data_IF_829381429068
#
_entry.id   IF_829381429068
#
_cell.length_a   1.000
_cell.length_b   1.000
_cell.length_c   1.000
_cell.angle_alpha   90.00
_cell.angle_beta   90.00
_cell.angle_gamma   90.00
#
_symmetry.space_group_name_H-M   'P 1'
#
loop_
_entity.id
_entity.type
_entity.pdbx_description
1 polymer ?
#
# COMPACT_ATOMS: atom_id res chain seq x y z
N UNK A 1 -36.09 47.78 -24.00
CA UNK A 1 -34.93 47.67 -25.11
C UNK A 1 -33.62 47.98 -24.52
N UNK A 2 -32.87 46.58 -24.46
CA UNK A 2 -32.52 45.33 -25.26
C UNK A 2 -31.63 44.25 -24.27
N UNK A 3 -32.50 43.15 -23.77
CA UNK A 3 -31.74 41.78 -24.05
C UNK A 3 -30.31 41.59 -23.81
N UNK A 4 -30.39 40.40 -22.94
CA UNK A 4 -29.53 39.45 -22.63
C UNK A 4 -28.13 39.13 -23.87
N UNK A 5 -27.04 38.88 -22.63
CA UNK A 5 -25.86 37.98 -22.97
C UNK A 5 -25.44 37.52 -21.43
N UNK A 6 -25.75 36.56 -21.42
CA UNK A 6 -25.41 35.60 -21.81
C UNK A 6 -24.23 35.20 -22.91
N UNK A 7 -23.18 34.93 -22.23
CA UNK A 7 -21.79 34.40 -22.72
C UNK A 7 -20.78 34.01 -21.51
N UNK A 8 -21.67 32.29 -21.61
CA UNK A 8 -20.68 31.30 -20.71
C UNK A 8 -19.34 30.73 -22.38
N UNK A 9 -17.93 30.77 -22.38
CA UNK A 9 -17.21 30.50 -23.20
C UNK A 9 -16.80 29.34 -22.02
N UNK A 10 -17.00 28.23 -22.00
CA UNK A 10 -16.56 26.73 -21.98
C UNK A 10 -15.51 26.33 -23.25
N UNK A 11 -14.80 27.05 -23.08
CA UNK A 11 -13.94 26.48 -24.31
C UNK A 11 -12.89 25.01 -23.76
N UNK A 12 -13.52 24.37 -24.90
CA UNK A 12 -12.62 22.70 -25.38
C UNK A 12 -11.90 22.25 -24.94
N UNK A 13 -11.27 21.68 -23.47
CA UNK A 13 -10.32 20.94 -23.23
C UNK A 13 -9.40 20.73 -24.09
N UNK A 14 -8.22 21.05 -24.21
CA UNK A 14 -7.26 20.33 -25.84
C UNK A 14 -7.60 18.97 -25.59
N UNK A 15 -8.15 18.63 -26.79
CA UNK A 15 -9.08 17.07 -27.72
C UNK A 15 -7.45 16.87 -27.86
N UNK A 16 -6.56 17.47 -28.08
CA UNK A 16 -5.02 16.42 -28.40
C UNK A 16 -4.50 15.42 -27.34
N UNK A 17 -4.89 16.33 -25.74
CA UNK A 17 -4.42 14.94 -24.46
C UNK A 17 -5.32 14.14 -24.64
N UNK A 18 -6.74 14.18 -24.42
CA UNK A 18 -7.92 12.92 -24.57
C UNK A 18 -6.83 12.13 -25.90
N UNK A 19 -6.89 12.67 -27.13
CA UNK A 19 -6.49 11.30 -28.14
C UNK A 19 -5.20 10.72 -27.36
N UNK A 20 -4.26 11.48 -27.34
CA UNK A 20 -3.09 11.27 -26.69
C UNK A 20 -2.63 9.97 -26.04
N UNK A 21 -3.67 9.80 -24.64
CA UNK A 21 -4.09 8.90 -23.66
C UNK A 21 -4.55 8.15 -24.51
N UNK A 22 -5.36 8.12 -25.09
CA UNK A 22 -6.43 6.90 -25.59
C UNK A 22 -5.14 6.13 -26.52
N UNK A 23 -5.10 6.81 -27.18
CA UNK A 23 -3.77 6.41 -28.31
C UNK A 23 -2.92 5.12 -27.39
N UNK A 24 -2.06 5.83 -26.57
CA UNK A 24 -1.68 5.23 -25.80
C UNK A 24 -2.18 3.68 -24.64
N UNK A 25 -3.26 4.17 -24.40
CA UNK A 25 -4.13 2.78 -23.61
C UNK A 25 -4.02 1.59 -25.28
N UNK A 26 -4.75 2.01 -25.95
CA UNK A 26 -4.74 0.67 -27.19
C UNK A 26 -3.48 0.33 -27.39
N UNK A 27 -2.43 1.39 -27.18
CA UNK A 27 -0.95 0.52 -27.69
C UNK A 27 -0.95 -0.23 -26.64
N UNK A 28 -1.08 -0.09 -25.44
CA UNK A 28 -0.40 -1.04 -24.28
C UNK A 28 -1.35 -2.42 -24.35
N UNK A 29 -2.67 -1.78 -24.63
CA UNK A 29 -3.28 -3.05 -24.84
C UNK A 29 -3.20 -4.00 -25.45
N UNK A 30 -2.47 -3.66 -27.62
CA UNK A 30 -2.25 -4.50 -28.11
C UNK A 30 -1.08 -5.13 -27.85
N UNK A 31 0.27 -4.83 -27.20
CA UNK A 31 1.44 -4.69 -26.36
C UNK A 31 1.17 -6.39 -25.46
N UNK A 32 0.16 -6.03 -24.26
CA UNK A 32 -0.16 -6.88 -23.65
C UNK A 32 -0.84 -8.14 -24.07
N UNK A 33 -1.68 -8.06 -25.19
CA UNK A 33 -2.02 -8.95 -25.67
C UNK A 33 -1.31 -9.92 -26.56
N UNK A 34 -0.57 -9.29 -27.16
CA UNK A 34 0.71 -10.15 -28.17
C UNK A 34 1.64 -10.52 -27.43
N UNK A 35 1.49 -10.06 -26.03
CA UNK A 35 2.88 -10.55 -24.86
C UNK A 35 2.13 -12.01 -24.48
N UNK A 36 0.56 -11.77 -23.96
CA UNK A 36 -0.54 -13.02 -23.83
C UNK A 36 -0.36 -14.28 -24.70
N UNK A 37 -0.16 -13.60 -25.98
CA UNK A 37 0.19 -14.45 -27.37
C UNK A 37 0.94 -15.28 -26.88
N UNK A 38 2.22 -14.93 -27.27
CA UNK A 38 3.95 -15.07 -26.97
C UNK A 38 3.84 -15.86 -26.13
N UNK A 39 3.08 -15.70 -24.83
CA UNK A 39 3.48 -16.92 -23.46
C UNK A 39 2.71 -17.90 -23.76
N UNK A 40 1.32 -18.10 -24.07
CA UNK A 40 0.81 -19.01 -24.77
C UNK A 40 1.01 -19.93 -26.13
N UNK A 41 1.53 -19.28 -26.93
CA UNK A 41 2.81 -19.85 -28.02
C UNK A 41 3.65 -20.69 -27.25
N UNK A 42 4.77 -20.31 -26.33
CA UNK A 42 5.50 -20.69 -25.87
C UNK A 42 5.52 -22.21 -24.91
N UNK A 43 4.24 -22.13 -23.52
CA UNK A 43 3.49 -22.75 -23.32
C UNK A 43 3.00 -24.38 -24.02
N UNK A 44 2.41 -23.65 -25.47
CA UNK A 44 1.81 -24.55 -26.47
C UNK A 44 2.61 -25.47 -27.24
N UNK A 45 4.06 -25.04 -27.22
CA UNK A 45 5.31 -25.16 -27.90
C UNK A 45 5.62 -26.42 -27.15
N UNK A 46 5.99 -25.75 -25.90
CA UNK A 46 6.89 -26.74 -24.30
C UNK A 46 5.88 -27.81 -24.05
N UNK A 47 4.69 -28.34 -24.29
CA UNK A 47 3.90 -29.11 -24.15
C UNK A 47 4.19 -30.51 -24.73
N UNK A 48 5.27 -30.45 -26.11
CA UNK A 48 5.91 -31.71 -26.64
C UNK A 48 7.67 -31.57 -25.97
N UNK A 49 7.49 -32.33 -25.11
CA UNK A 49 8.73 -32.79 -24.56
C UNK A 49 9.28 -33.22 -22.72
N UNK A 50 8.87 -34.28 -22.66
CA UNK A 50 9.63 -34.47 -21.18
C UNK A 50 9.09 -34.56 -20.09
N UNK A 51 8.32 -35.88 -19.77
CA UNK A 51 8.90 -36.50 -18.78
C UNK A 51 9.94 -36.30 -17.44
N UNK A 52 9.43 -36.75 -16.55
CA UNK A 52 9.98 -36.53 -15.20
C UNK A 52 10.83 -37.84 -15.08
N UNK A 53 12.17 -37.60 -14.61
CA UNK A 53 12.80 -39.10 -13.98
C UNK A 53 13.96 -38.87 -12.85
N UNK A 54 13.24 -39.02 -11.51
CA UNK A 54 14.37 -38.91 -10.65
C UNK A 54 14.62 -39.91 -10.18
N UNK A 55 15.82 -40.48 -9.24
CA UNK A 55 16.41 -41.55 -8.71
C UNK A 55 17.39 -42.02 -10.32
N UNK A 56 18.72 -42.49 -9.45
CA UNK A 56 19.24 -43.11 -8.28
C UNK A 56 20.63 -42.33 -8.27
N UNK A 57 21.26 -42.71 -6.88
CA UNK A 57 22.81 -42.32 -6.68
C UNK A 57 23.88 -43.70 -7.21
N UNK A 58 24.61 -44.07 -7.14
CA UNK A 58 25.23 -44.16 -6.21
C UNK A 58 27.03 -44.08 -5.69
N UNK A 59 27.43 -44.06 -4.83
CA UNK A 59 28.99 -43.61 -4.53
C UNK A 59 30.00 -45.26 -5.09
N UNK A 60 31.04 -44.55 -5.64
CA UNK A 60 32.75 -44.87 -5.26
C UNK A 60 33.60 -44.33 -6.02
N UNK A 61 34.81 -43.91 -5.41
CA UNK A 61 36.43 -44.17 -5.48
C UNK A 61 37.18 -43.43 -6.78
N UNK A 62 38.10 -42.60 -6.29
CA UNK A 62 39.28 -42.39 -6.80
C UNK A 62 39.92 -42.59 -8.30
N UNK A 63 40.04 -41.26 -8.64
CA UNK A 63 41.66 -41.36 -9.45
C UNK A 63 42.68 -42.26 -10.33
N UNK A 64 43.61 -41.85 -11.13
CA UNK A 64 44.14 -40.64 -11.50
C UNK A 64 44.22 -40.36 -13.41
N UNK A 65 45.02 -38.93 -13.52
CA UNK A 65 45.01 -38.76 -14.59
C UNK A 65 46.09 -39.11 -15.89
N UNK A 66 46.21 -38.64 -17.05
CA UNK A 66 47.32 -38.82 -17.89
C UNK A 66 47.20 -37.86 -19.21
N UNK A 67 48.40 -37.22 -19.94
CA UNK A 67 48.18 -35.99 -19.97
C UNK A 67 48.51 -35.98 -21.19
N UNK A 68 48.79 -34.77 -22.20
CA UNK A 68 49.49 -34.19 -23.58
C UNK A 68 48.79 -33.23 -24.33
N UNK A 69 49.80 -32.70 -25.13
CA UNK A 69 51.07 -31.76 -25.08
C UNK A 69 50.80 -30.41 -25.99
N UNK A 70 51.23 -29.30 -25.56
CA UNK A 70 51.10 -28.33 -26.04
C UNK A 70 51.31 -27.21 -26.97
N UNK A 71 50.68 -26.62 -27.88
CA UNK A 71 50.95 -25.28 -28.73
C UNK A 71 51.00 -23.79 -28.06
N UNK A 72 51.90 -23.18 -28.01
CA UNK A 72 52.33 -21.68 -27.96
C UNK A 72 52.76 -21.42 -29.24
N UNK A 73 52.07 -20.08 -29.71
CA UNK A 73 53.09 -19.16 -29.96
C UNK A 73 53.37 -17.38 -29.49
N UNK A 74 54.30 -17.64 -29.04
CA UNK A 74 54.46 -15.74 -29.15
C UNK A 74 53.78 -14.61 -28.69
N UNK A 75 54.16 -14.19 -28.06
CA UNK A 75 54.69 -12.52 -27.50
C UNK A 75 54.28 -11.67 -28.08
N UNK A 76 53.64 -10.72 -27.42
CA UNK A 76 54.12 -8.95 -27.49
C UNK A 76 53.64 -8.61 -26.08
N UNK A 77 54.50 -8.52 -25.13
CA UNK A 77 54.53 -7.45 -24.32
C UNK A 77 54.14 -5.92 -24.44
N UNK A 78 53.81 -4.86 -23.08
CA UNK A 78 54.62 -4.84 -22.03
C UNK A 78 54.32 -5.20 -21.20
N UNK A 79 54.86 -5.66 -19.98
CA UNK A 79 54.84 -6.09 -18.65
C UNK A 79 54.87 -5.06 -18.12
N UNK A 80 54.17 -4.48 -16.89
CA UNK A 80 54.08 -3.54 -16.22
C UNK A 80 54.46 -4.10 -14.73
N UNK A 81 55.56 -4.20 -13.87
CA UNK A 81 55.74 -5.10 -12.34
C UNK A 81 55.10 -4.71 -11.57
N UNK A 82 54.44 -5.84 -10.77
CA UNK A 82 53.66 -5.42 -9.43
C UNK A 82 54.24 -4.77 -8.43
N UNK A 83 53.94 -3.80 -7.68
CA UNK A 83 54.45 -3.36 -7.05
C UNK A 83 54.85 -4.27 -5.36
N UNK A 84 55.99 -4.82 -5.42
CA UNK A 84 56.15 -5.85 -3.91
C UNK A 84 55.15 -5.60 -2.80
N UNK A 85 54.81 -4.83 -2.34
CA UNK A 85 54.41 -3.90 -0.64
C UNK A 85 53.10 -3.63 -0.78
N UNK A 86 52.00 -4.82 -0.71
CA UNK A 86 50.95 -4.94 -0.23
C UNK A 86 50.64 -6.16 1.08
N UNK A 87 50.78 -5.37 2.64
CA UNK A 87 50.16 -5.84 3.31
C UNK A 87 49.46 -7.13 3.53
N UNK A 88 49.74 -8.45 3.84
CA UNK A 88 48.60 -9.48 4.40
C UNK A 88 47.51 -9.19 4.68
N UNK A 89 46.09 -9.64 3.81
CA UNK A 89 45.33 -9.36 4.43
C UNK A 89 45.02 -9.50 6.22
N UNK A 90 44.97 -8.60 7.16
CA UNK A 90 44.36 -9.41 8.22
C UNK A 90 42.96 -9.84 8.43
N UNK A 91 42.70 -11.06 8.61
CA UNK A 91 41.49 -12.00 8.40
C UNK A 91 40.85 -11.14 9.96
N UNK A 92 39.96 -10.16 9.64
CA UNK A 92 38.82 -9.64 10.25
C UNK A 92 37.91 -11.11 11.05
N UNK A 93 38.27 -11.50 12.52
CA UNK A 93 37.32 -12.36 12.50
C UNK A 93 35.88 -11.67 12.16
N UNK A 94 34.97 -12.43 11.59
CA UNK A 94 33.89 -12.16 11.00
C UNK A 94 32.94 -13.26 12.59
N UNK A 95 32.56 -12.10 13.55
CA UNK A 95 31.54 -12.63 14.66
C UNK A 95 30.54 -13.37 13.83
N UNK A 96 30.24 -14.67 14.39
CA UNK A 96 29.07 -15.40 13.94
C UNK A 96 27.74 -14.71 14.43
N UNK A 97 26.70 -14.02 13.39
CA UNK A 97 25.88 -13.69 13.64
C UNK A 97 24.37 -14.59 14.07
N UNK A 98 24.43 -14.51 15.46
CA UNK A 98 23.68 -15.44 16.11
C UNK A 98 22.09 -15.65 15.54
N UNK A 99 21.68 -16.45 15.05
CA UNK A 99 20.31 -16.43 14.23
C UNK A 99 19.64 -15.84 14.76
N UNK A 100 18.59 -14.30 14.19
CA UNK A 100 16.97 -13.88 14.95
C UNK A 100 16.45 -15.37 15.97
N UNK A 101 15.74 -15.12 16.74
CA UNK A 101 15.31 -15.79 17.39
C UNK A 101 14.44 -16.58 16.72
N UNK A 102 13.68 -17.59 16.20
CA UNK A 102 12.54 -18.11 15.36
C UNK A 102 11.15 -17.77 16.78
N UNK A 103 10.13 -17.29 15.59
CA UNK A 103 8.96 -16.32 16.67
C UNK A 103 8.24 -18.47 16.41
N UNK A 104 7.62 -18.44 18.10
CA UNK A 104 7.04 -19.52 18.31
C UNK A 104 5.33 -18.83 18.34
N UNK A 105 4.63 -20.10 18.23
CA UNK A 105 3.41 -19.68 18.33
C UNK A 105 2.76 -19.62 19.78
N UNK A 106 2.05 -18.62 19.36
CA UNK A 106 1.08 -17.63 20.84
C UNK A 106 2.14 -16.40 21.58
N UNK A 107 3.40 -16.14 20.84
CA UNK A 107 3.97 -15.39 20.67
C UNK A 107 3.11 -13.89 20.57
N UNK A 108 3.99 -12.68 21.12
CA UNK A 108 3.65 -11.60 20.76
C UNK A 108 4.14 -11.18 19.01
N UNK A 109 3.05 -10.99 18.43
CA UNK A 109 2.94 -10.67 16.89
C UNK A 109 4.62 -9.50 16.57
N UNK A 110 5.70 -9.69 16.55
CA UNK A 110 6.58 -8.18 16.49
C UNK A 110 5.80 -7.27 14.62
N UNK A 111 6.14 -6.48 14.79
CA UNK A 111 5.64 -5.02 13.72
C UNK A 111 6.08 -5.77 12.62
N UNK A 112 7.61 -6.80 12.28
CA UNK A 112 7.61 -7.27 10.87
C UNK A 112 6.74 -8.00 10.16
N UNK A 113 6.19 -8.51 11.48
CA UNK A 113 5.06 -10.15 10.92
C UNK A 113 3.61 -9.72 10.82
N UNK A 114 3.49 -8.14 10.79
CA UNK A 114 2.24 -7.63 10.83
C UNK A 114 1.93 -6.26 9.93
N UNK A 115 0.92 -6.38 8.91
CA UNK A 115 0.96 -5.23 8.11
C UNK A 115 -0.59 -4.63 8.83
N UNK A 116 -0.28 -3.32 8.72
CA UNK A 116 -1.95 -1.94 8.38
C UNK A 116 -2.07 -1.28 7.17
N UNK A 117 -3.10 -0.94 6.91
CA UNK A 117 -4.13 -0.76 6.15
C UNK A 117 -5.02 0.52 6.08
N UNK A 118 -5.06 1.67 6.06
CA UNK A 118 -6.44 2.37 5.66
C UNK A 118 -7.07 1.62 4.52
N UNK A 119 -8.50 2.25 4.63
CA UNK A 119 -9.05 1.91 3.76
C UNK A 119 -10.44 2.97 3.51
N UNK A 120 -10.68 3.81 2.83
CA UNK A 120 -11.80 5.24 3.13
C UNK A 120 -13.31 4.28 2.25
N UNK A 121 -13.99 4.41 2.90
CA UNK A 121 -15.50 3.90 2.57
C UNK A 121 -15.86 4.61 0.58
N UNK A 122 -15.16 5.79 0.36
CA UNK A 122 -15.16 6.17 -0.91
C UNK A 122 -14.23 7.03 -1.37
N UNK A 123 -13.33 7.32 -2.72
CA UNK A 123 -12.35 7.99 -2.81
C UNK A 123 -12.07 9.41 -2.92
N UNK A 124 -13.56 9.84 -2.57
CA UNK A 124 -14.23 11.10 -2.51
C UNK A 124 -15.74 11.45 -1.79
N UNK A 125 -15.49 12.28 -0.94
CA UNK A 125 -16.78 13.39 -0.14
C UNK A 125 -16.96 14.59 -0.80
N UNK A 126 -18.02 15.01 -0.60
CA UNK A 126 -18.47 16.65 0.63
C UNK A 126 -17.79 16.91 1.67
N UNK A 127 -17.51 18.46 1.54
CA UNK A 127 -17.17 18.93 2.48
C UNK A 127 -18.87 18.75 4.04
N UNK A 128 -19.09 18.25 5.07
CA UNK A 128 -20.11 18.03 5.53
C UNK A 128 -20.15 16.48 5.93
N UNK A 129 -20.18 15.53 4.75
CA UNK A 129 -20.16 14.39 5.12
C UNK A 129 -19.56 13.64 5.88
N UNK A 130 -19.48 12.49 6.30
CA UNK A 130 -18.78 11.79 7.69
C UNK A 130 -18.09 10.57 6.69
N UNK A 131 -16.74 10.82 6.73
CA UNK A 131 -15.97 9.45 6.07
C UNK A 131 -15.83 8.55 6.64
N UNK A 132 -16.12 7.25 6.69
CA UNK A 132 -15.71 6.23 7.01
C UNK A 132 -14.47 5.36 6.84
N UNK A 133 -13.78 5.45 7.92
CA UNK A 133 -12.29 4.83 7.96
C UNK A 133 -12.06 3.85 8.84
N UNK A 134 -12.01 2.95 7.81
CA UNK A 134 -11.84 1.05 8.10
C UNK A 134 -10.29 0.66 7.91
N UNK A 135 -9.45 0.53 9.45
CA UNK A 135 -8.32 0.24 9.74
C UNK A 135 -8.44 -1.78 9.79
N UNK A 136 -7.13 -2.01 8.93
CA UNK A 136 -7.28 -3.50 8.80
C UNK A 136 -5.85 -3.64 9.37
N UNK A 137 -5.85 -4.51 10.18
CA UNK A 137 -4.18 -5.24 10.53
C UNK A 137 -4.13 -7.17 10.33
N UNK A 138 -3.28 -7.08 9.83
CA UNK A 138 -3.07 -8.49 8.75
C UNK A 138 -1.89 -9.06 9.50
N UNK A 139 -1.69 -10.20 9.76
CA UNK A 139 -0.80 -11.34 10.02
C UNK A 139 -0.37 -11.75 8.61
N UNK A 140 1.18 -11.02 8.04
CA UNK A 140 1.67 -11.63 7.13
C UNK A 140 2.70 -12.37 7.25
N UNK A 141 3.27 -12.58 8.27
CA UNK A 141 4.07 -13.65 8.94
C UNK A 141 3.49 -15.28 8.65
N UNK A 142 4.42 -16.30 9.29
CA UNK A 142 3.50 -17.79 8.70
C UNK A 142 3.64 -18.37 10.14
N UNK A 143 3.65 -17.44 11.29
CA UNK A 143 3.24 -18.55 12.53
C UNK A 143 2.29 -17.45 13.23
N UNK A 144 1.71 -18.47 13.75
CA UNK A 144 0.47 -18.12 14.21
C UNK A 144 0.46 -16.76 16.09
N UNK A 145 0.31 -15.72 15.89
CA UNK A 145 0.91 -14.67 17.06
C UNK A 145 -0.01 -13.74 17.77
N UNK A 146 0.16 -13.58 18.90
CA UNK A 146 -0.78 -12.39 19.58
C UNK A 146 -0.54 -10.74 19.05
N UNK A 147 -1.33 -10.19 18.96
CA UNK A 147 -1.17 -8.37 18.65
C UNK A 147 -2.42 -8.22 19.47
N UNK A 148 -2.32 -6.83 20.80
CA UNK A 148 -2.97 -5.81 21.04
C UNK A 148 -3.82 -5.11 19.53
N UNK A 149 -4.94 -4.75 19.16
CA UNK A 149 -4.84 -3.96 18.06
C UNK A 149 -6.75 -3.35 18.52
N UNK A 150 -7.09 -3.06 20.44
CA UNK A 150 -7.86 -2.19 20.67
C UNK A 150 -7.83 -0.83 20.74
N UNK A 151 -9.05 -0.02 21.37
CA UNK A 151 -8.66 1.62 20.77
C UNK A 151 -7.66 2.05 21.57
N UNK A 152 -6.97 1.37 22.50
CA UNK A 152 -5.70 2.14 23.20
C UNK A 152 -4.45 2.70 21.98
N UNK A 153 -4.52 1.63 21.26
CA UNK A 153 -3.45 1.56 20.15
C UNK A 153 -3.83 1.60 18.80
N UNK A 154 -4.73 1.34 18.28
CA UNK A 154 -4.90 1.58 16.91
C UNK A 154 -5.80 3.00 16.78
N UNK A 155 -5.00 3.64 15.70
CA UNK A 155 -5.02 5.13 15.34
C UNK A 155 -5.53 5.41 14.14
N UNK A 156 -6.14 5.77 13.23
CA UNK A 156 -6.48 6.45 12.04
C UNK A 156 -6.21 8.03 12.46
N UNK A 157 -5.16 8.70 11.27
CA UNK A 157 -5.14 10.17 11.40
C UNK A 157 -5.56 10.50 9.98
N UNK A 158 -5.82 11.65 9.77
CA UNK A 158 -5.89 12.56 8.56
C UNK A 158 -4.69 13.28 8.78
N UNK A 159 -4.05 13.32 7.49
CA UNK A 159 -3.01 14.39 6.73
C UNK A 159 -3.56 15.24 6.34
N UNK A 160 -2.68 16.60 5.81
CA UNK A 160 -2.86 17.33 4.81
C UNK A 160 -1.41 16.94 3.76
N UNK A 161 -1.27 17.26 2.72
CA UNK A 161 -0.36 16.59 1.49
C UNK A 161 0.95 17.61 2.17
N UNK A 162 1.16 18.22 2.82
CA UNK A 162 2.53 18.42 3.28
C UNK A 162 2.86 17.49 4.77
N UNK A 163 2.19 16.69 5.39
CA UNK A 163 2.20 15.87 6.05
C UNK A 163 2.53 16.57 7.67
N UNK A 164 1.21 17.79 7.50
CA UNK A 164 0.46 18.15 8.37
C UNK A 164 -0.44 16.91 9.49
N UNK A 165 -0.72 16.92 10.22
CA UNK A 165 -1.55 16.36 11.29
C UNK A 165 -2.54 16.90 11.23
N UNK A 166 -3.72 16.66 10.78
CA UNK A 166 -5.01 17.18 10.94
C UNK A 166 -6.17 16.84 11.95
N UNK A 167 -6.02 15.70 12.39
CA UNK A 167 -6.94 14.56 13.38
C UNK A 167 -6.52 13.43 13.51
N UNK A 168 -7.11 12.68 14.63
CA UNK A 168 -7.10 11.60 14.84
C UNK A 168 -7.88 10.96 15.92
N UNK A 169 -8.65 9.71 15.91
CA UNK A 169 -9.59 8.96 16.09
C UNK A 169 -9.70 9.25 18.02
N UNK A 170 -8.19 9.00 18.34
CA UNK A 170 -7.56 9.30 19.87
C UNK A 170 -7.80 10.39 20.38
N UNK A 171 -7.88 11.57 20.03
CA UNK A 171 -7.50 12.92 20.17
C UNK A 171 -9.03 13.24 21.75
N UNK A 172 -10.19 13.07 21.10
CA UNK A 172 -11.17 13.86 21.92
C UNK A 172 -12.25 12.28 22.27
N UNK A 173 -12.07 10.88 22.16
CA UNK A 173 -12.60 9.73 22.42
C UNK A 173 -11.52 9.09 22.94
N UNK A 174 -10.26 9.09 23.33
CA UNK A 174 -9.35 7.93 24.08
C UNK A 174 -9.97 6.98 24.94
N UNK A 175 -9.41 5.78 24.60
CA UNK A 175 -10.50 5.10 25.32
C UNK A 175 -8.68 3.94 25.49
N UNK A 176 -9.04 3.37 26.65
CA UNK A 176 -7.66 2.47 27.58
C UNK A 176 -7.95 1.28 27.27
N UNK A 177 -9.56 1.13 26.41
CA UNK A 177 -9.75 -0.49 25.81
C UNK A 177 -8.79 -0.93 25.56
N UNK A 178 -8.10 -2.27 25.70
CA UNK A 178 -7.39 -3.89 24.56
C UNK A 178 -8.45 -4.49 24.62
N UNK A 179 -7.95 -5.12 23.28
CA UNK A 179 -8.19 -6.21 22.29
C UNK A 179 -7.40 -7.06 21.80
N UNK A 180 -6.23 -7.79 22.83
CA UNK A 180 -5.79 -9.08 22.67
C UNK A 180 -6.14 -9.97 21.33
N UNK A 181 -5.67 -10.04 20.43
CA UNK A 181 -5.94 -11.10 19.74
C UNK A 181 -5.14 -12.12 18.71
N UNK A 182 -4.93 -13.13 18.86
CA UNK A 182 -4.69 -14.14 17.92
C UNK A 182 -4.76 -14.09 16.59
N UNK A 183 -3.72 -13.97 15.48
CA UNK A 183 -4.08 -13.69 14.43
C UNK A 183 -3.43 -15.19 13.51
N UNK A 184 -3.87 -16.03 13.46
CA UNK A 184 -3.24 -16.86 12.15
C UNK A 184 -2.54 -16.30 11.06
N UNK A 185 -1.45 -17.22 10.08
CA UNK A 185 -1.12 -16.26 9.27
C UNK A 185 -2.35 -15.97 8.17
N UNK A 186 -2.05 -14.73 7.88
CA UNK A 186 -3.52 -14.00 6.47
C UNK A 186 -4.65 -13.68 7.40
N UNK A 187 -4.42 -13.82 8.88
CA UNK A 187 -5.71 -13.72 9.18
C UNK A 187 -5.73 -11.71 9.31
N UNK A 188 -7.18 -11.44 8.90
CA UNK A 188 -7.24 -9.90 9.13
C UNK A 188 -8.06 -9.87 10.41
N UNK A 189 -7.95 -8.48 11.58
CA UNK A 189 -9.07 -7.75 12.33
C UNK A 189 -9.23 -6.62 11.42
N UNK A 190 -10.31 -5.84 11.22
CA UNK A 190 -11.04 -5.11 11.06
C UNK A 190 -11.40 -4.18 11.66
N UNK A 191 -11.27 -2.78 11.99
CA UNK A 191 -11.92 -1.75 12.90
C UNK A 191 -12.37 -0.64 12.09
N UNK A 192 -13.40 -0.08 12.44
CA UNK A 192 -14.05 1.38 11.48
C UNK A 192 -14.33 2.29 12.42
N UNK A 193 -13.96 3.51 12.09
CA UNK A 193 -14.13 4.91 12.47
C UNK A 193 -15.04 6.22 11.62
N UNK A 194 -15.65 6.68 12.40
CA UNK A 194 -16.30 7.53 11.33
C UNK A 194 -15.90 9.30 11.86
N UNK A 195 -15.65 9.26 10.72
CA UNK A 195 -14.89 11.03 10.95
C UNK A 195 -15.66 12.01 10.63
N UNK A 196 -15.83 12.71 11.31
CA UNK A 196 -16.68 13.88 11.37
C UNK A 196 -16.37 15.14 10.17
N UNK A 197 -15.14 15.12 9.48
CA UNK A 197 -14.86 16.12 8.80
C UNK A 197 -14.00 17.75 9.79
N UNK A 198 -13.64 17.15 11.34
CA UNK A 198 -13.09 18.33 12.21
C UNK A 198 -11.91 17.75 12.60
N UNK A 199 -10.94 18.71 12.52
CA UNK A 199 -10.17 19.01 12.96
C UNK A 199 -9.68 18.62 14.24
N UNK A 200 -8.99 18.24 14.85
CA UNK A 200 -8.50 17.37 16.33
C UNK A 200 -6.74 17.72 16.85
N UNK A 201 -6.45 18.00 17.70
CA UNK A 201 -5.15 17.86 18.43
C UNK A 201 -5.37 17.00 19.84
N UNK A 202 -4.50 16.44 20.22
CA UNK A 202 -4.25 15.93 21.74
C UNK A 202 -5.10 16.65 23.01
N UNK A 203 -5.58 16.40 23.73
CA UNK A 203 -6.49 16.80 24.60
C UNK A 203 -7.94 17.62 24.31
N UNK A 204 -7.91 17.56 22.89
CA UNK A 204 -9.58 17.38 22.29
C UNK A 204 -9.81 19.39 22.46
N UNK A 205 -8.74 19.92 22.12
CA UNK A 205 -9.09 21.87 22.49
C UNK A 205 -9.95 22.09 21.71
N UNK A 206 -11.37 23.06 22.22
CA UNK A 206 -12.24 23.12 21.84
C UNK A 206 -11.60 25.08 21.58
N UNK A 207 -12.67 25.70 20.40
CA UNK A 207 -13.36 25.38 19.10
C UNK A 207 -12.63 24.06 18.29
N UNK A 208 -12.96 22.90 18.05
CA UNK A 208 -12.37 22.09 17.18
C UNK A 208 -13.03 22.89 15.71
N UNK A 209 -11.63 23.18 14.71
CA UNK A 209 -12.08 24.15 13.29
C UNK A 209 -12.32 22.46 12.32
N UNK A 210 -13.63 23.01 11.53
CA UNK A 210 -13.88 21.72 10.57
C UNK A 210 -12.61 21.95 9.19
N UNK A 211 -12.42 21.01 8.70
CA UNK A 211 -11.51 20.93 7.59
C UNK A 211 -11.99 21.42 6.52
N UNK A 212 -11.58 22.19 5.55
CA UNK A 212 -12.15 22.26 4.16
C UNK A 212 -11.79 21.31 3.11
N UNK A 213 -12.13 21.96 1.85
CA UNK A 213 -11.90 21.27 0.48
C UNK A 213 -10.63 20.86 0.68
N UNK A 214 -10.24 19.51 -0.11
CA UNK A 214 -9.19 19.53 -0.38
C UNK A 214 -8.65 18.14 -0.49
N UNK A 215 -7.42 17.76 -1.01
CA UNK A 215 -6.64 16.17 -0.76
C UNK A 215 -5.75 15.94 0.57
N UNK A 216 -6.66 14.69 0.61
CA UNK A 216 -5.92 14.40 2.16
C UNK A 216 -5.49 12.98 2.08
N UNK A 217 -4.75 12.67 3.07
CA UNK A 217 -4.10 11.01 3.54
C UNK A 217 -4.51 10.65 4.61
N UNK A 218 -5.50 9.62 4.28
CA UNK A 218 -5.60 8.65 5.60
C UNK A 218 -4.30 7.85 5.93
N UNK A 219 -3.67 7.85 7.32
CA UNK A 219 -2.93 6.73 7.71
C UNK A 219 -3.74 5.83 8.88
N UNK A 220 -2.77 4.92 9.18
CA UNK A 220 -3.59 4.20 10.18
C UNK A 220 -2.12 3.55 10.67
N UNK A 221 -2.55 3.74 12.14
CA UNK A 221 -0.76 3.13 13.09
C UNK A 221 -1.78 2.29 14.10
N UNK A 222 -0.80 1.14 14.49
CA UNK A 222 -0.64 0.38 15.13
C UNK A 222 0.10 0.42 16.42
N UNK A 223 0.19 1.00 16.88
CA UNK A 223 1.76 1.38 18.22
C UNK A 223 2.61 1.63 17.52
N UNK A 224 3.91 1.44 17.06
CA UNK A 224 4.84 1.90 16.11
C UNK A 224 4.28 1.61 14.48
N UNK A 225 3.97 0.61 14.65
CA UNK A 225 3.48 0.15 12.52
C UNK A 225 2.72 1.18 12.09
N UNK A 226 2.72 1.67 10.53
CA UNK A 226 2.46 2.85 10.19
C UNK A 226 1.82 2.17 8.76
N UNK A 227 0.77 2.17 8.32
CA UNK A 227 0.25 2.43 7.24
C UNK A 227 0.68 2.96 6.03
N UNK A 228 0.98 2.89 4.64
CA UNK A 228 0.83 3.69 3.76
C UNK A 228 0.08 4.57 3.76
N UNK A 229 -0.18 5.95 3.35
CA UNK A 229 -0.92 6.84 3.29
C UNK A 229 -1.94 6.60 2.09
N UNK A 230 -3.31 6.34 2.34
CA UNK A 230 -4.41 6.27 1.18
C UNK A 230 -5.20 7.56 1.00
N UNK A 231 -4.74 8.60 -0.28
CA UNK A 231 -5.44 9.59 -0.63
C UNK A 231 -6.75 9.55 -0.44
N UNK A 232 -7.45 10.83 -0.24
CA UNK A 232 -8.77 10.42 -0.65
C UNK A 232 -9.43 12.53 -0.74
N UNK A 233 -10.21 12.67 -1.33
CA UNK A 233 -10.81 13.70 -1.59
C UNK A 233 -11.68 14.35 -0.77
N UNK A 234 -11.92 15.80 0.10
CA UNK A 234 -13.19 16.42 0.28
C UNK A 234 -13.57 17.45 -0.84
N UNK A 235 -14.65 17.38 -1.22
CA UNK A 235 -14.43 18.39 -2.58
C UNK A 235 -15.93 19.78 -2.30
N UNK A 236 -15.82 20.87 -2.60
CA UNK A 236 -16.77 21.72 -2.11
C UNK A 236 -18.10 21.55 -1.95
N UNK A 237 -18.61 21.52 -0.98
CA UNK A 237 -20.63 21.60 -1.46
C UNK A 237 -20.79 22.48 -2.74
N UNK A 238 -21.31 21.62 -3.77
CA UNK A 238 -22.43 21.76 -4.83
C UNK A 238 -23.74 22.68 -4.68
N UNK A 239 -23.73 23.70 -4.82
CA UNK A 239 -25.33 24.22 -4.41
C UNK A 239 -26.18 23.92 -5.00
N UNK A 240 -25.87 23.35 -6.09
CA UNK A 240 -26.93 22.68 -7.38
C UNK A 240 -27.41 21.05 -6.93
N UNK A 241 -26.57 20.43 -6.35
CA UNK A 241 -26.84 19.06 -5.94
C UNK A 241 -27.41 18.59 -4.57
N UNK A 242 -28.99 18.26 -4.81
CA UNK A 242 -29.66 17.91 -3.39
C UNK A 242 -28.88 16.68 -3.09
N UNK A 243 -28.87 17.07 -1.82
CA UNK A 243 -27.68 16.24 -0.62
C UNK A 243 -28.52 15.13 -0.29
N UNK A 244 -28.41 14.17 -0.48
CA UNK A 244 -28.75 12.45 0.12
C UNK A 244 -30.07 12.87 1.20
N UNK A 245 -31.04 12.46 0.92
CA UNK A 245 -32.06 12.50 2.19
C UNK A 245 -31.47 12.27 3.51
N UNK A 246 -31.95 13.67 3.97
CA UNK A 246 -31.74 12.82 5.69
C UNK A 246 -32.94 11.86 6.05
N UNK A 247 -32.11 10.71 6.23
CA UNK A 247 -32.60 9.52 6.83
C UNK A 247 -33.52 10.05 8.68
N UNK A 248 -34.91 10.47 8.29
CA UNK A 248 -35.74 10.13 9.65
C UNK A 248 -36.31 11.48 9.76
N UNK A 249 -36.46 12.30 8.53
CA UNK A 249 -37.58 13.63 8.45
C UNK A 249 -38.84 13.12 8.44
N UNK A 250 -39.45 13.04 9.26
CA UNK A 250 -41.44 12.51 9.22
C UNK A 250 -42.06 13.40 7.56
N UNK A 251 -42.70 12.59 7.35
CA UNK A 251 -43.57 13.49 6.16
C UNK A 251 -44.27 14.50 6.58
N UNK A 252 -43.88 15.53 6.33
CA UNK A 252 -44.84 17.03 6.62
C UNK A 252 -46.05 16.68 6.17
N UNK A 253 -46.87 17.15 7.06
CA UNK A 253 -48.59 16.96 7.74
C UNK A 253 -48.98 18.28 6.65
N UNK A 254 -50.05 17.86 5.13
CA UNK A 254 -50.61 18.76 4.64
C UNK A 254 -51.44 19.89 5.66
N UNK A 255 -50.94 20.92 5.38
CA UNK A 255 -51.68 22.16 6.31
C UNK A 255 -53.65 21.90 5.75
N UNK A 256 -54.32 21.56 7.28
CA UNK A 256 -55.67 21.17 6.48
C UNK A 256 -56.35 22.93 6.29
N UNK A 257 -57.33 22.86 5.14
CA UNK A 257 -57.69 24.32 4.73
C UNK A 257 -58.30 25.01 6.28
N UNK A 258 -58.30 26.32 6.29
CA UNK A 258 -58.75 26.89 6.82
C UNK A 258 -60.52 27.15 6.86
N UNK A 259 -61.21 26.96 7.83
CA UNK A 259 -62.93 27.49 7.42
C UNK A 259 -63.53 29.16 8.04
#
# INVERSE_FOLDING_TARGET
>A
MKAVLDLEPHGPLPSQIYWRRRALAIGIAVVVVGIIAAIVAVIVTSSSGAESKSADEPTAAAAPPTPLPGENPEVKTPVVPPAQHAPPPTVTPTAAVTPPPLLKEGDDCPDSTLAVKGITSQPQYVVGEQPKFTMVVTNIGLVACKRDVGAAVLAAYVYALDNNRLWSNLDCAPSNETLVKTFNPGEQVTTEVTWTGMGSAPQCPMPRQPIGPGTYNLMVQLGNLRSAPVPFILAQPNPQQPGPPAEGAPPAEPAAPGN
#
